data_IF_448689587108
#
_entry.id   IF_448689587108
#
_cell.length_a   1.000
_cell.length_b   1.000
_cell.length_c   1.000
_cell.angle_alpha   90.00
_cell.angle_beta   90.00
_cell.angle_gamma   90.00
#
_symmetry.space_group_name_H-M   'P 1'
#
loop_
_entity.id
_entity.type
_entity.pdbx_description
1 polymer ?
#
# COMPACT_ATOMS: atom_id res chain seq x y z
N UNK A 1 -11.81 7.80 17.66
CA UNK A 1 -10.99 8.11 16.78
C UNK A 1 -10.56 6.60 15.80
N UNK A 2 -10.73 7.09 14.63
CA UNK A 2 -10.82 5.58 13.43
C UNK A 2 -9.35 5.79 13.10
N UNK A 3 -8.72 4.73 12.98
CA UNK A 3 -7.45 4.03 12.38
C UNK A 3 -7.19 3.46 11.12
N UNK A 4 -6.50 3.95 10.02
CA UNK A 4 -6.18 3.57 8.94
C UNK A 4 -4.97 2.48 9.25
N UNK A 5 -4.70 1.37 8.84
CA UNK A 5 -3.47 0.52 8.57
C UNK A 5 -3.82 0.51 6.94
N UNK A 6 -2.70 1.98 6.17
CA UNK A 6 -2.64 1.62 5.05
C UNK A 6 -1.04 0.81 4.67
N UNK A 7 -1.60 -0.86 3.81
CA UNK A 7 -0.23 -1.47 3.46
C UNK A 7 0.11 -1.41 2.00
N UNK A 8 1.06 -1.48 1.83
CA UNK A 8 1.73 -2.03 0.45
C UNK A 8 1.59 -3.39 0.17
N UNK A 9 1.02 -4.00 -0.97
CA UNK A 9 0.95 -5.32 -0.99
C UNK A 9 2.37 -6.20 -1.18
N UNK A 10 2.47 -7.42 -1.32
CA UNK A 10 3.98 -8.02 -1.33
C UNK A 10 4.55 -7.57 -2.45
N UNK A 11 6.04 -8.53 -2.33
CA UNK A 11 6.44 -8.11 -3.61
C UNK A 11 5.81 -9.14 -4.45
N UNK A 12 5.41 -8.33 -5.80
CA UNK A 12 4.63 -8.99 -7.15
C UNK A 12 5.78 -9.61 -8.00
N UNK A 13 5.20 -10.83 -8.82
CA UNK A 13 6.00 -11.20 -10.08
C UNK A 13 6.18 -9.92 -11.34
N UNK A 14 7.33 -9.84 -11.54
CA UNK A 14 7.46 -8.83 -12.92
C UNK A 14 7.30 -9.60 -14.16
N UNK A 15 6.95 -8.20 -15.16
CA UNK A 15 7.02 -8.95 -16.23
C UNK A 15 5.40 -9.31 -16.89
N UNK A 16 4.06 -9.40 -16.19
CA UNK A 16 2.76 -9.45 -16.44
C UNK A 16 2.21 -8.74 -15.97
N UNK A 17 0.65 -8.15 -16.86
CA UNK A 17 -0.49 -7.56 -16.10
C UNK A 17 -1.12 -8.35 -14.99
N UNK A 18 -1.43 -7.40 -14.14
CA UNK A 18 -2.18 -7.89 -12.71
C UNK A 18 -1.44 -8.90 -11.86
N UNK A 19 0.24 -8.88 -11.94
CA UNK A 19 1.05 -9.96 -11.36
C UNK A 19 0.29 -10.42 -9.73
N UNK A 20 0.45 -11.76 -9.94
CA UNK A 20 0.68 -12.52 -8.28
C UNK A 20 1.58 -12.21 -8.10
N UNK A 21 1.44 -12.47 -6.59
CA UNK A 21 2.59 -12.27 -5.56
C UNK A 21 3.57 -13.45 -6.39
N UNK A 22 5.27 -13.07 -5.77
CA UNK A 22 6.63 -13.80 -5.90
C UNK A 22 6.40 -15.20 -4.97
N UNK A 23 7.40 -16.14 -4.89
CA UNK A 23 7.29 -16.93 -3.29
C UNK A 23 7.67 -15.85 -2.47
N UNK A 24 8.76 -15.08 -2.37
CA UNK A 24 8.84 -13.89 -1.26
C UNK A 24 7.65 -12.96 -1.40
N UNK A 25 7.08 -12.69 -1.80
CA UNK A 25 6.17 -11.69 -1.50
C UNK A 25 4.81 -12.36 -0.73
N UNK A 26 4.45 -13.76 -1.15
CA UNK A 26 4.08 -14.41 -0.62
C UNK A 26 4.41 -14.92 1.31
N UNK A 27 5.71 -15.38 1.05
CA UNK A 27 6.41 -15.44 2.71
C UNK A 27 5.85 -13.99 3.39
N UNK A 28 6.29 -12.56 2.29
CA UNK A 28 6.33 -11.17 3.31
C UNK A 28 5.06 -11.14 3.60
N UNK A 29 3.62 -11.68 2.96
CA UNK A 29 2.30 -11.38 3.47
C UNK A 29 1.99 -12.37 4.40
N UNK A 30 2.27 -13.49 4.22
CA UNK A 30 1.94 -14.47 5.79
C UNK A 30 2.87 -13.90 6.91
N UNK A 31 4.07 -13.28 6.55
CA UNK A 31 4.74 -12.94 7.90
C UNK A 31 3.79 -11.30 8.54
N UNK A 32 3.30 -10.47 7.56
CA UNK A 32 2.53 -9.22 7.80
C UNK A 32 1.04 -9.97 8.51
N UNK A 33 0.64 -10.49 8.08
CA UNK A 33 -0.71 -10.73 8.57
C UNK A 33 -0.37 -12.07 10.23
N UNK A 34 0.51 -12.83 10.11
CA UNK A 34 0.93 -13.05 11.21
C UNK A 34 1.26 -12.34 12.59
N UNK A 35 1.87 -10.84 11.99
CA UNK A 35 1.49 -9.75 12.83
C UNK A 35 0.29 -9.01 13.19
N UNK A 36 -0.08 -8.47 11.98
CA UNK A 36 -1.47 -8.20 12.02
C UNK A 36 -2.77 -8.72 13.08
N UNK A 37 -2.32 -10.09 13.23
CA UNK A 37 -3.38 -10.75 13.83
C UNK A 37 -3.84 -10.01 15.34
N UNK A 38 -2.58 -9.59 15.43
CA UNK A 38 -2.82 -9.34 16.88
C UNK A 38 -3.04 -7.49 17.19
N UNK A 39 -3.53 -6.72 15.79
CA UNK A 39 -3.51 -5.64 15.90
C UNK A 39 -5.01 -4.88 16.29
N UNK A 40 -5.78 -6.12 16.91
CA UNK A 40 -6.96 -5.84 17.17
C UNK A 40 -7.93 -4.81 15.73
N UNK A 41 -8.06 -5.67 14.39
CA UNK A 41 -8.66 -4.95 13.21
C UNK A 41 -9.73 -5.20 13.26
N UNK A 42 -10.60 -4.68 12.92
CA UNK A 42 -12.01 -4.39 12.73
C UNK A 42 -12.76 -4.43 11.38
N UNK A 43 -11.76 -4.33 10.09
CA UNK A 43 -12.11 -4.56 9.38
C UNK A 43 -11.36 -4.67 8.20
N UNK A 44 -11.12 -5.73 7.22
CA UNK A 44 -10.22 -5.52 6.11
C UNK A 44 -10.89 -4.78 4.94
N UNK A 45 -9.76 -4.25 3.96
CA UNK A 45 -10.17 -3.96 2.50
C UNK A 45 -8.64 -3.93 1.58
N UNK A 46 -9.12 -4.52 0.61
CA UNK A 46 -8.18 -4.67 -0.20
C UNK A 46 -8.77 -3.92 -1.68
N UNK A 47 -7.29 -3.40 -2.68
CA UNK A 47 -7.09 -3.05 -4.12
C UNK A 47 -8.18 -4.50 -5.19
N UNK A 48 -8.95 -4.07 -5.58
CA UNK A 48 -9.27 -5.35 -6.89
C UNK A 48 -7.80 -6.68 -7.52
N UNK A 49 -6.87 -5.55 -7.51
CA UNK A 49 -5.55 -6.19 -7.85
C UNK A 49 -5.20 -7.47 -7.45
N UNK A 50 -4.87 -8.50 -8.06
CA UNK A 50 -4.32 -9.92 -7.41
C UNK A 50 -3.24 -9.58 -6.24
N UNK A 51 -2.09 -8.84 -6.74
CA UNK A 51 -0.93 -8.19 -5.93
C UNK A 51 -1.98 -8.17 -4.47
N UNK A 52 -2.74 -7.28 -4.48
CA UNK A 52 -3.22 -7.45 -3.34
C UNK A 52 -4.03 -7.49 -2.92
N UNK A 53 -4.86 -8.63 -3.62
CA UNK A 53 -5.62 -9.89 -3.01
C UNK A 53 -4.73 -11.01 -2.56
N UNK A 54 -4.07 -11.12 -2.99
CA UNK A 54 -3.35 -12.25 -2.35
C UNK A 54 -2.25 -12.03 -1.04
N UNK A 55 -1.91 -11.01 -0.74
CA UNK A 55 -1.97 -9.82 0.42
C UNK A 55 -2.20 -9.96 1.57
N UNK A 56 -3.59 -9.71 1.28
CA UNK A 56 -4.87 -9.83 2.56
C UNK A 56 -4.94 -11.37 3.00
N UNK A 57 -4.71 -12.17 1.77
CA UNK A 57 -5.75 -13.97 2.00
C UNK A 57 -4.93 -14.37 3.29
N UNK A 58 -3.50 -14.52 3.84
CA UNK A 58 -3.54 -14.98 4.65
C UNK A 58 -3.94 -14.13 6.33
N UNK A 59 -4.37 -12.65 6.46
CA UNK A 59 -4.76 -12.16 7.41
C UNK A 59 -6.46 -12.99 7.15
N UNK A 60 -7.05 -12.66 5.97
CA UNK A 60 -8.25 -13.27 5.83
C UNK A 60 -8.77 -14.50 6.69
N UNK A 61 -7.57 -15.46 6.50
CA UNK A 61 -7.25 -16.70 6.73
C UNK A 61 -7.33 -17.09 7.98
N UNK A 62 -6.47 -16.02 9.26
CA UNK A 62 -6.15 -15.80 10.62
C UNK A 62 -7.24 -15.22 11.07
N UNK A 63 -8.41 -14.43 10.69
CA UNK A 63 -8.93 -13.63 11.20
C UNK A 63 -10.34 -14.20 10.75
N UNK A 64 -10.59 -15.03 10.38
CA UNK A 64 -12.25 -15.42 9.51
C UNK A 64 -13.11 -14.25 8.96
N UNK A 65 -12.10 -12.94 8.91
CA UNK A 65 -13.05 -11.95 8.15
C UNK A 65 -12.72 -11.82 6.80
N UNK A 66 -13.34 -11.28 5.99
CA UNK A 66 -13.28 -11.01 4.65
C UNK A 66 -13.45 -9.91 3.94
N UNK A 67 -12.62 -9.41 3.34
CA UNK A 67 -11.80 -8.20 2.81
C UNK A 67 -13.12 -8.06 1.53
N UNK A 68 -13.57 -6.16 2.19
CA UNK A 68 -14.28 -5.56 1.08
C UNK A 68 -13.24 -5.17 0.04
N UNK A 69 -13.54 -5.17 -1.29
CA UNK A 69 -12.53 -4.92 -2.48
C UNK A 69 -13.30 -3.50 -2.83
N UNK A 70 -12.25 -2.96 -2.57
CA UNK A 70 -12.58 -0.99 -3.22
C UNK A 70 -12.04 -0.95 -4.46
N UNK A 71 -12.79 -0.17 -5.64
CA UNK A 71 -12.12 -0.12 -6.86
C UNK A 71 -11.03 0.96 -6.95
N UNK A 72 -11.49 2.01 -5.75
CA UNK A 72 -10.51 3.42 -5.87
C UNK A 72 -8.95 3.01 -5.22
N UNK A 73 -9.01 1.60 -4.77
CA UNK A 73 -8.10 1.60 -4.55
C UNK A 73 -6.96 1.03 -5.06
N UNK A 74 -7.16 1.09 -6.61
CA UNK A 74 -6.49 0.66 -7.73
C UNK A 74 -5.10 1.59 -7.71
N UNK A 75 -3.95 1.01 -8.33
CA UNK A 75 -2.70 1.63 -8.18
C UNK A 75 -3.13 2.58 -9.98
N UNK A 76 -2.08 3.39 -10.14
CA UNK A 76 -1.90 4.23 -11.22
C UNK A 76 -1.84 3.22 -12.80
N UNK A 77 -1.16 1.70 -12.33
CA UNK A 77 -0.92 1.06 -13.44
C UNK A 77 -1.94 0.39 -14.09
N UNK A 78 -3.07 0.72 -13.91
CA UNK A 78 -4.37 0.02 -14.59
C UNK A 78 -4.52 0.79 -16.22
N UNK A 79 -3.92 1.89 -16.23
CA UNK A 79 -4.56 2.85 -17.31
C UNK A 79 -3.16 2.82 -18.26
N UNK A 80 -2.16 2.06 -18.48
CA UNK A 80 -0.99 2.28 -19.00
C UNK A 80 -1.07 0.44 -19.74
N UNK A 81 -0.65 0.42 -21.25
CA UNK A 81 -0.95 -0.54 -21.55
C UNK A 81 0.70 -1.66 -21.52
N UNK A 82 0.96 -1.54 -20.47
CA UNK A 82 2.42 -2.14 -20.49
C UNK A 82 2.32 -3.28 -19.11
N UNK A 83 3.07 -4.16 -19.41
CA UNK A 83 3.10 -5.32 -18.09
C UNK A 83 3.99 -4.57 -16.89
N UNK A 84 3.09 -5.00 -15.80
CA UNK A 84 3.69 -4.60 -14.52
C UNK A 84 5.51 -4.49 -14.62
N UNK A 85 6.18 -3.57 -14.06
CA UNK A 85 7.51 -3.38 -13.75
C UNK A 85 7.76 -3.32 -12.41
N UNK A 86 8.07 -3.62 -11.18
CA UNK A 86 8.47 -3.21 -10.34
C UNK A 86 9.83 -1.87 -10.62
N UNK A 87 9.34 -0.59 -9.60
CA UNK A 87 10.42 0.73 -9.87
C UNK A 87 12.04 0.00 -9.53
N UNK A 88 12.27 -0.69 -8.76
CA UNK A 88 13.37 -1.18 -8.42
C UNK A 88 14.31 -1.97 -9.41
N UNK A 89 13.25 -2.53 -10.43
CA UNK A 89 13.94 -3.74 -11.66
C UNK A 89 13.84 -2.42 -13.02
N UNK A 90 13.56 -1.26 -12.47
CA UNK A 90 14.08 -0.35 -13.68
C UNK A 90 15.63 -0.17 -14.06
N UNK A 91 15.96 -0.66 -15.02
CA UNK A 91 17.61 -0.31 -15.18
C UNK A 91 17.72 1.22 -15.17
N UNK A 92 19.43 1.56 -15.07
CA UNK A 92 20.30 2.96 -15.26
C UNK A 92 19.79 3.08 -16.53
N UNK A 93 19.37 2.31 -17.79
CA UNK A 93 19.71 2.93 -18.91
C UNK A 93 18.43 3.37 -19.36
N UNK A 94 17.24 2.92 -18.64
CA UNK A 94 15.95 2.82 -18.93
C UNK A 94 15.82 4.61 -19.20
N UNK A 95 14.96 5.63 -19.70
CA UNK A 95 14.41 6.90 -19.80
C UNK A 95 13.89 7.41 -18.66
N UNK A 96 13.46 6.48 -17.80
CA UNK A 96 11.97 6.49 -16.92
C UNK A 96 12.88 6.63 -15.72
N UNK A 97 14.18 5.89 -15.08
CA UNK A 97 15.33 6.00 -14.46
C UNK A 97 15.57 7.07 -13.39
N UNK A 98 15.70 8.36 -14.50
CA UNK A 98 15.83 9.30 -13.57
C UNK A 98 14.87 10.03 -12.94
N UNK A 99 13.40 9.89 -13.72
CA UNK A 99 12.60 10.46 -12.97
C UNK A 99 11.90 9.85 -11.84
N UNK A 100 12.56 8.34 -11.98
CA UNK A 100 12.33 7.79 -10.66
C UNK A 100 12.98 8.09 -9.82
N UNK A 101 14.43 8.64 -9.96
CA UNK A 101 15.80 8.99 -8.26
C UNK A 101 15.58 10.27 -8.50
N UNK A 102 14.58 11.18 -9.18
CA UNK A 102 14.25 12.46 -8.75
C UNK A 102 13.03 12.93 -8.41
N UNK A 103 12.13 11.70 -7.80
CA UNK A 103 10.86 11.49 -7.36
C UNK A 103 10.14 12.09 -8.52
N UNK A 104 10.15 13.00 -9.87
CA UNK A 104 9.40 12.99 -10.80
C UNK A 104 8.54 12.21 -11.40
N UNK A 105 7.26 11.58 -10.46
CA UNK A 105 6.53 10.64 -10.99
C UNK A 105 5.65 11.08 -12.29
N UNK A 106 5.24 11.97 -11.77
CA UNK A 106 4.46 12.54 -13.35
C UNK A 106 5.47 12.76 -14.66
N UNK A 107 6.40 12.86 -14.72
CA UNK A 107 7.31 12.95 -16.19
C UNK A 107 7.42 11.23 -16.07
N UNK A 108 7.22 10.37 -15.13
CA UNK A 108 7.17 9.22 -15.03
C UNK A 108 5.77 7.95 -16.78
N UNK A 109 4.98 8.64 -15.96
CA UNK A 109 3.68 8.76 -16.56
C UNK A 109 3.29 9.71 -16.96
N UNK A 110 3.32 10.09 -18.31
CA UNK A 110 2.81 11.77 -18.30
C UNK A 110 1.21 12.00 -19.46
N UNK A 111 1.06 11.00 -19.17
CA UNK A 111 -0.46 10.34 -20.02
C UNK A 111 -1.56 10.40 -18.99
N UNK A 112 -0.46 9.80 -17.65
CA UNK A 112 -2.11 9.73 -16.50
C UNK A 112 -2.50 11.60 -15.58
N UNK A 113 -3.97 10.99 -15.64
CA UNK A 113 -4.50 12.48 -15.04
C UNK A 113 -4.01 11.98 -13.31
N UNK A 114 -3.15 12.68 -12.95
CA UNK A 114 -2.53 12.46 -11.91
C UNK A 114 -3.81 13.64 -10.58
N UNK A 115 -4.58 14.39 -10.97
CA UNK A 115 -5.50 15.11 -10.40
C UNK A 115 -6.74 13.84 -9.84
N UNK A 116 -6.99 13.28 -11.42
CA UNK A 116 -8.34 12.21 -10.74
C UNK A 116 -7.54 11.12 -10.27
N UNK A 117 -6.12 10.77 -10.10
CA UNK A 117 -5.72 9.78 -9.38
C UNK A 117 -5.36 10.09 -7.85
N UNK A 118 -5.32 11.61 -7.93
CA UNK A 118 -4.94 11.76 -6.24
C UNK A 118 -6.76 12.02 -5.61
N UNK A 119 -7.67 12.58 -6.48
CA UNK A 119 -8.95 12.63 -6.26
C UNK A 119 -9.77 11.38 -5.32
N UNK A 120 -9.16 9.88 -6.40
CA UNK A 120 -9.78 8.82 -6.28
C UNK A 120 -8.81 8.21 -5.26
N UNK A 121 -7.85 8.60 -4.83
CA UNK A 121 -7.11 7.98 -3.33
C UNK A 121 -7.77 8.59 -2.04
N UNK A 122 -8.14 10.23 -2.33
CA UNK A 122 -8.87 10.51 -1.38
C UNK A 122 -9.67 10.04 -1.13
N UNK A 123 -10.86 9.71 -2.57
CA UNK A 123 -12.48 9.28 -2.12
C UNK A 123 -12.27 7.81 -1.62
N UNK A 124 -11.09 7.13 -1.42
CA UNK A 124 -11.12 5.58 -1.02
C UNK A 124 -11.11 6.07 0.26
N UNK A 125 -10.43 6.57 0.63
CA UNK A 125 -9.85 6.39 2.16
C UNK A 125 -11.04 7.01 2.91
N UNK A 126 -11.57 8.79 2.56
CA UNK A 126 -12.84 8.77 2.80
C UNK A 126 -14.19 8.04 3.29
N UNK A 127 -14.51 7.01 1.79
CA UNK A 127 -14.67 5.80 1.90
C UNK A 127 -14.91 4.47 3.16
N UNK A 128 -13.84 4.41 2.94
CA UNK A 128 -13.55 3.78 4.55
C UNK A 128 -13.49 4.14 6.05
N UNK A 129 -13.01 5.88 6.09
CA UNK A 129 -12.95 6.07 7.59
C UNK A 129 -14.58 6.79 7.67
N UNK A 130 -15.70 6.80 7.01
CA UNK A 130 -16.29 7.01 7.06
C UNK A 130 -17.72 5.45 7.31
N UNK A 131 -17.33 4.59 7.30
CA UNK A 131 -17.91 3.39 7.04
C UNK A 131 -17.31 3.01 8.51
N UNK A 132 -16.20 3.18 8.99
CA UNK A 132 -15.76 2.76 10.70
C UNK A 132 -15.12 3.58 11.67
N UNK A 133 -16.47 4.24 11.89
CA UNK A 133 -16.59 5.49 12.96
C UNK A 133 -15.72 4.66 13.96
N UNK A 134 -14.40 5.07 14.77
CA UNK A 134 -14.02 4.29 15.95
C UNK A 134 -12.94 3.28 15.91
N UNK A 135 -13.35 2.73 14.97
CA UNK A 135 -12.43 0.92 14.49
C UNK A 135 -11.09 1.54 14.09
N UNK A 136 -10.51 0.20 13.92
CA UNK A 136 -8.99 -0.06 13.26
C UNK A 136 -9.13 -0.79 11.89
N UNK A 137 -8.71 0.04 10.81
CA UNK A 137 -9.14 -1.30 9.39
C UNK A 137 -7.58 -1.27 8.87
N UNK A 138 -7.57 -2.18 8.36
CA UNK A 138 -6.32 -2.40 7.12
C UNK A 138 -6.83 -2.71 5.61
N UNK A 139 -5.91 -1.71 5.13
CA UNK A 139 -5.97 -1.61 3.59
C UNK A 139 -5.00 -1.88 2.99
N UNK A 140 -5.08 -2.99 2.34
CA UNK A 140 -4.06 -3.59 1.54
C UNK A 140 -3.95 -2.62 -0.13
N UNK A 141 -3.15 -2.26 -0.64
CA UNK A 141 -3.26 -1.27 -1.53
C UNK A 141 -1.75 -1.32 -2.22
N UNK A 142 -1.31 -0.20 -2.46
CA UNK A 142 -0.17 0.26 -3.29
C UNK A 142 0.70 0.78 -3.03
N UNK A 143 2.12 1.53 -3.29
CA UNK A 143 2.79 2.64 -3.00
C UNK A 143 2.19 4.21 -3.60
N UNK A 144 1.54 4.02 -5.00
CA UNK A 144 1.29 5.29 -5.57
C UNK A 144 -0.05 5.91 -4.96
N UNK A 145 -0.90 5.02 -4.54
CA UNK A 145 -2.23 5.25 -3.39
C UNK A 145 -1.40 5.58 -2.05
N UNK A 146 -1.05 4.61 -1.79
CA UNK A 146 -0.19 5.22 -0.59
C UNK A 146 0.19 6.90 0.05
N UNK A 147 1.24 7.23 -1.02
CA UNK A 147 2.31 8.08 -1.39
C UNK A 147 1.15 9.01 -1.80
N UNK A 148 0.17 9.28 -2.45
CA UNK A 148 -0.86 10.38 -3.05
C UNK A 148 -1.58 10.80 -2.01
N UNK A 149 -1.75 9.63 -0.96
CA UNK A 149 -2.93 10.06 -0.19
C UNK A 149 -2.15 10.92 0.98
N UNK A 150 -1.54 9.95 1.85
CA UNK A 150 -0.42 10.82 2.47
C UNK A 150 0.12 12.07 2.06
N UNK A 151 0.57 11.74 1.01
CA UNK A 151 1.13 13.87 0.46
C UNK A 151 -0.38 14.18 1.07
N UNK A 152 -1.29 14.40 0.28
CA UNK A 152 -2.44 14.82 0.50
C UNK A 152 -2.60 15.47 1.74
N UNK A 153 -2.82 14.37 2.99
CA UNK A 153 -2.66 14.95 4.50
C UNK A 153 -1.97 15.71 4.73
N UNK A 154 -0.34 15.51 4.62
CA UNK A 154 0.68 16.32 5.01
C UNK A 154 0.69 17.61 4.48
N UNK A 155 -0.24 18.04 2.97
CA UNK A 155 -0.34 19.29 2.47
C UNK A 155 1.36 19.04 1.13
N UNK A 156 1.57 17.98 1.00
CA UNK A 156 2.97 18.09 0.27
C UNK A 156 2.45 18.11 -1.37
N UNK A 157 3.42 19.16 -1.76
CA UNK A 157 3.07 19.41 -3.34
C UNK A 157 3.30 18.00 -4.14
N UNK A 158 4.70 17.49 -4.02
CA UNK A 158 4.59 16.19 -4.51
C UNK A 158 3.82 15.03 -3.73
N UNK A 159 3.67 14.51 -4.63
CA UNK A 159 2.50 13.00 -4.37
C UNK A 159 3.59 11.64 -4.36
N UNK A 160 4.68 11.78 -4.56
CA UNK A 160 5.82 10.28 -4.37
C UNK A 160 6.80 11.35 -3.54
N UNK A 161 7.07 11.23 -2.03
CA UNK A 161 8.00 11.68 -1.45
C UNK A 161 8.93 10.66 -0.32
N UNK A 162 8.70 9.21 -0.36
CA UNK A 162 9.00 8.19 -0.06
C UNK A 162 8.74 6.76 -0.92
N UNK A 163 9.78 5.85 -0.30
CA UNK A 163 9.26 4.48 -1.34
C UNK A 163 8.81 3.42 -0.30
N UNK A 164 7.29 3.32 0.05
CA UNK A 164 7.07 2.86 1.09
C UNK A 164 7.42 0.91 0.12
N UNK A 165 8.35 0.31 1.39
CA UNK A 165 8.79 -1.33 1.36
C UNK A 165 7.43 -2.39 1.44
N UNK A 166 7.60 -3.40 0.72
CA UNK A 166 6.58 -4.28 0.72
C UNK A 166 6.02 -4.65 1.90
N UNK A 167 4.67 -4.50 1.84
CA UNK A 167 4.28 -5.14 2.86
C UNK A 167 4.31 -4.24 4.19
N UNK A 168 4.93 -2.85 4.12
CA UNK A 168 5.35 -1.61 5.11
C UNK A 168 3.87 -1.37 5.47
N UNK A 169 3.50 -1.48 6.62
CA UNK A 169 2.37 -0.05 6.96
C UNK A 169 2.84 1.14 7.42
N UNK A 170 1.55 1.95 6.54
CA UNK A 170 1.66 3.51 7.22
C UNK A 170 0.32 3.83 8.33
N UNK A 171 0.41 4.42 8.91
CA UNK A 171 -0.99 4.84 10.05
C UNK A 171 -0.86 5.95 9.59
N UNK A 172 -2.80 5.96 9.66
CA UNK A 172 -3.25 7.31 9.17
C UNK A 172 -4.20 7.64 10.38
N UNK A 173 -4.72 8.66 11.31
CA UNK A 173 -6.09 8.62 12.18
C UNK A 173 -6.60 10.06 11.87
N UNK A 174 -8.01 9.40 12.04
CA UNK A 174 -8.55 9.96 11.83
C UNK A 174 -9.26 10.91 13.63
N UNK A 175 -9.21 12.03 14.13
CA UNK A 175 -9.07 12.50 15.30
C UNK A 175 -10.95 12.98 15.46
N UNK A 176 -11.38 12.98 16.81
CA UNK A 176 -12.66 13.72 16.73
C UNK A 176 -12.68 15.34 16.34
N UNK A 177 -13.50 15.03 15.48
CA UNK A 177 -13.51 16.95 14.99
C UNK A 177 -12.98 16.63 13.60
N UNK A 178 -12.85 15.18 13.00
CA UNK A 178 -12.32 15.46 11.57
C UNK A 178 -11.09 15.31 10.99
N UNK A 179 -10.26 15.97 11.93
CA UNK A 179 -8.63 16.03 11.31
C UNK A 179 -8.29 14.82 11.29
N UNK A 180 -7.67 14.83 9.96
CA UNK A 180 -6.38 13.30 9.68
C UNK A 180 -5.22 13.96 9.86
N UNK A 181 -4.65 12.99 10.53
CA UNK A 181 -3.42 13.10 11.49
C UNK A 181 -2.25 11.71 10.88
N UNK A 182 -1.04 11.51 10.50
CA UNK A 182 -0.03 10.75 10.54
C UNK A 182 0.50 10.45 11.22
N UNK A 183 0.45 9.14 12.17
CA UNK A 183 1.03 8.23 12.73
C UNK A 183 2.23 8.05 12.38
N UNK A 184 2.38 7.02 11.83
CA UNK A 184 3.97 6.33 11.35
C UNK A 184 3.72 6.22 9.83
N UNK A 185 4.53 6.08 9.25
CA UNK A 185 5.11 5.67 8.07
C UNK A 185 6.26 4.69 7.74
N UNK A 186 5.77 3.40 6.62
CA UNK A 186 6.59 2.59 6.61
C UNK A 186 7.26 1.75 7.36
N UNK A 187 6.63 0.87 8.14
CA UNK A 187 6.80 0.10 9.45
C UNK A 187 6.73 -0.97 9.11
N UNK A 188 7.94 -1.71 9.18
CA UNK A 188 8.71 -3.37 8.61
C UNK A 188 9.11 -3.93 9.50
N UNK A 189 8.36 -3.92 10.84
CA UNK A 189 8.98 -4.75 12.00
C UNK A 189 8.77 -5.96 11.60
N UNK A 190 7.44 -6.64 11.56
CA UNK A 190 7.50 -7.77 11.03
C UNK A 190 8.21 -8.43 10.05
N UNK A 191 9.02 -8.26 9.65
CA UNK A 191 10.06 -8.01 8.24
C UNK A 191 11.30 -8.80 9.13
N UNK A 192 11.56 -7.81 10.09
CA UNK A 192 13.03 -7.83 10.71
C UNK A 192 13.22 -9.33 12.04
N UNK A 193 11.65 -9.92 12.38
CA UNK A 193 11.58 -10.77 13.50
C UNK A 193 12.36 -12.01 13.54
N UNK A 194 12.64 -12.46 12.39
CA UNK A 194 13.66 -14.01 11.71
C UNK A 194 15.11 -13.53 11.79
N UNK A 195 15.69 -12.43 11.97
CA UNK A 195 16.95 -12.64 12.44
C UNK A 195 17.67 -12.61 13.75
N UNK A 196 16.86 -12.48 15.07
CA UNK A 196 17.15 -12.30 15.98
C UNK A 196 17.33 -14.05 16.68
N UNK A 197 16.76 -14.92 16.38
CA UNK A 197 16.74 -15.79 17.20
C UNK A 197 18.03 -17.10 16.58
N UNK A 198 18.70 -16.69 15.30
CA UNK A 198 19.84 -17.36 14.97
C UNK A 198 21.14 -16.98 15.68
N UNK A 199 21.08 -15.66 16.12
CA UNK A 199 22.36 -15.38 16.09
C UNK A 199 22.64 -15.26 17.98
N UNK A 200 22.39 -16.55 18.21
CA UNK A 200 22.31 -16.63 20.33
C UNK A 200 22.58 -18.20 20.70
N UNK A 201 22.70 -18.79 19.26
CA UNK A 201 22.58 -20.21 19.96
C UNK A 201 24.38 -20.54 19.68
#
# INVERSE_FOLDING_TARGET
MTELLLIRHGLPLAGVFDPRLSPEGTAQAERLASWLVHEDVDALYSSPYRRARETVAPLERLTGMTATVLDDLREWDTDVSQPYMPPEQIGADDPRAAALAEGRYEDFVPELDWDAFRARAGRAMDTILDAHPGGRVAVVCHGGITNTYLATVLGLPTMFWFHPDYTSVSRVRRMPGGRIVLHSVNETAHMVAERAVDAVA
#
